data_IF_932121000631
#
_entry.id   IF_932121000631
#
_cell.length_a   1.000
_cell.length_b   1.000
_cell.length_c   1.000
_cell.angle_alpha   90.00
_cell.angle_beta   90.00
_cell.angle_gamma   90.00
#
_symmetry.space_group_name_H-M   'P 1'
#
loop_
_entity.id
_entity.type
_entity.pdbx_description
1 polymer ?
#
# COMPACT_ATOMS: atom_id res chain seq x y z
N UNK A 1 5.22 -6.98 22.96
CA UNK A 1 5.44 -6.02 22.16
C UNK A 1 5.56 -4.76 23.09
N UNK A 2 6.72 -4.50 22.96
CA UNK A 2 7.10 -2.78 23.85
C UNK A 2 6.10 -2.13 23.60
N UNK A 3 6.05 -0.98 24.12
CA UNK A 3 5.76 0.18 24.05
C UNK A 3 6.71 0.87 23.05
N UNK A 4 8.17 1.33 22.88
CA UNK A 4 8.89 1.81 22.07
C UNK A 4 8.39 1.34 21.20
N UNK A 5 8.67 -0.07 20.51
CA UNK A 5 8.46 -0.96 18.92
C UNK A 5 7.11 -0.60 18.44
N UNK A 6 6.22 -0.32 19.21
CA UNK A 6 4.58 0.34 18.75
C UNK A 6 4.89 1.59 18.48
N UNK A 7 5.54 2.24 19.42
CA UNK A 7 5.39 3.65 18.86
C UNK A 7 6.18 3.85 17.48
N UNK A 8 7.26 3.69 17.39
CA UNK A 8 7.70 3.54 16.02
C UNK A 8 7.08 2.65 14.93
N UNK A 9 6.30 2.17 15.17
CA UNK A 9 5.77 1.41 13.89
C UNK A 9 4.41 2.43 13.68
N UNK A 10 3.81 3.03 14.56
CA UNK A 10 2.91 4.14 15.16
C UNK A 10 3.59 5.22 13.84
N UNK A 11 4.51 5.70 14.19
CA UNK A 11 5.56 6.96 13.65
C UNK A 11 5.82 6.69 12.13
N UNK A 12 6.34 5.49 11.91
CA UNK A 12 6.16 4.75 10.34
C UNK A 12 5.36 4.96 9.71
N UNK A 13 4.22 4.18 10.21
CA UNK A 13 2.71 4.11 9.44
C UNK A 13 2.31 5.62 9.37
N UNK A 14 2.44 6.74 10.22
CA UNK A 14 2.23 7.62 10.38
C UNK A 14 2.86 8.82 9.30
N UNK A 15 4.21 8.47 9.18
CA UNK A 15 4.94 9.30 8.35
C UNK A 15 4.78 8.50 6.72
N UNK A 16 4.59 7.24 6.71
CA UNK A 16 3.75 6.88 5.19
C UNK A 16 2.62 7.38 4.41
N UNK A 17 1.82 7.39 5.24
CA UNK A 17 0.57 8.30 5.39
C UNK A 17 0.80 9.57 4.88
N UNK A 18 1.57 10.13 5.83
CA UNK A 18 1.82 11.77 5.18
C UNK A 18 2.17 11.97 4.12
N UNK A 19 3.39 10.74 3.76
CA UNK A 19 4.24 11.16 2.66
C UNK A 19 3.01 10.82 1.48
N UNK A 20 2.15 9.77 1.26
CA UNK A 20 0.91 9.38 0.75
C UNK A 20 0.33 10.69 -0.03
N UNK A 21 -0.34 11.26 1.51
CA UNK A 21 -0.70 12.29 1.14
C UNK A 21 0.01 13.70 0.18
N UNK A 22 0.93 13.76 0.47
CA UNK A 22 1.84 14.88 0.30
C UNK A 22 2.11 14.38 -1.85
N UNK A 23 2.15 13.70 -2.11
CA UNK A 23 2.44 13.01 -3.33
C UNK A 23 1.38 12.75 -4.25
N UNK A 24 0.62 12.20 -3.53
CA UNK A 24 -0.67 11.80 -4.13
C UNK A 24 -1.43 12.96 -5.21
N UNK A 25 -1.38 14.65 -5.52
CA UNK A 25 -1.44 15.08 -5.93
C UNK A 25 -0.58 15.36 -7.54
N UNK A 26 0.67 14.63 -7.36
CA UNK A 26 1.67 14.72 -8.46
C UNK A 26 2.03 13.59 -8.50
N UNK A 27 1.28 12.24 -8.27
CA UNK A 27 1.53 10.91 -8.57
C UNK A 27 1.32 10.60 -10.33
N UNK A 28 0.33 11.01 -11.04
CA UNK A 28 0.69 11.02 -12.15
C UNK A 28 1.31 11.12 -13.29
N UNK A 29 1.97 10.60 -14.20
CA UNK A 29 2.80 10.26 -14.87
C UNK A 29 2.96 11.45 -15.93
N UNK A 30 2.16 12.17 -16.06
CA UNK A 30 1.97 13.72 -16.27
C UNK A 30 3.26 14.87 -15.65
N UNK A 31 3.53 14.46 -14.49
CA UNK A 31 4.08 15.14 -13.61
C UNK A 31 5.33 15.13 -13.85
N UNK A 32 6.15 15.72 -14.36
CA UNK A 32 8.14 15.88 -14.04
C UNK A 32 8.51 16.77 -13.45
N UNK A 33 9.31 16.47 -13.19
CA UNK A 33 10.11 17.19 -11.86
C UNK A 33 9.71 18.81 -12.16
N UNK A 34 10.07 19.15 -13.61
CA UNK A 34 10.33 20.75 -13.86
C UNK A 34 9.19 21.58 -14.22
N UNK A 35 7.78 20.51 -14.13
CA UNK A 35 6.45 20.71 -14.01
C UNK A 35 5.77 20.80 -12.42
N UNK A 36 6.31 20.11 -12.23
CA UNK A 36 6.20 20.50 -10.56
C UNK A 36 6.58 21.35 -9.69
N UNK A 37 8.31 22.03 -10.01
CA UNK A 37 8.68 23.00 -10.03
C UNK A 37 8.30 24.21 -10.71
N UNK A 38 7.65 24.36 -11.46
CA UNK A 38 7.09 25.36 -12.69
C UNK A 38 5.56 25.84 -11.61
N UNK A 39 4.80 24.65 -11.00
CA UNK A 39 3.29 25.11 -10.58
C UNK A 39 3.36 25.16 -9.13
N UNK A 40 4.22 24.82 -8.66
CA UNK A 40 4.26 24.29 -7.21
C UNK A 40 5.25 24.60 -6.24
N UNK A 41 6.71 24.99 -7.19
CA UNK A 41 8.21 25.37 -6.63
C UNK A 41 8.14 24.39 -5.49
N UNK A 42 8.84 25.33 -4.12
CA UNK A 42 9.53 24.19 -3.24
C UNK A 42 7.96 23.70 -2.39
N UNK A 43 7.89 22.69 -2.44
CA UNK A 43 6.62 21.61 -1.97
C UNK A 43 7.19 21.57 -0.49
N UNK A 44 6.79 22.32 0.45
CA UNK A 44 6.63 22.40 1.99
C UNK A 44 5.52 21.88 2.82
N UNK A 45 4.35 21.98 2.40
CA UNK A 45 3.21 21.08 2.70
C UNK A 45 2.41 21.17 1.69
N UNK A 46 1.14 20.60 2.14
CA UNK A 46 0.23 19.79 0.98
C UNK A 46 -0.47 20.62 0.41
N UNK A 47 0.27 20.31 -1.30
CA UNK A 47 -0.64 21.46 -1.98
C UNK A 47 -1.84 21.29 -2.40
N UNK A 48 -2.88 20.28 -1.92
CA UNK A 48 -3.95 19.69 -2.30
C UNK A 48 -5.11 19.64 -0.78
N UNK A 49 -5.96 20.00 -0.69
CA UNK A 49 -6.95 19.94 0.69
C UNK A 49 -7.39 18.24 0.05
N UNK A 50 -7.65 17.59 0.59
CA UNK A 50 -8.61 16.64 0.96
C UNK A 50 -9.63 16.38 2.25
N UNK A 51 -11.07 16.47 1.35
CA UNK A 51 -11.98 16.59 2.63
C UNK A 51 -12.04 15.21 3.33
N UNK A 52 -11.68 13.97 2.72
CA UNK A 52 -11.36 12.37 2.98
C UNK A 52 -9.73 12.02 2.57
N UNK A 53 -9.12 11.24 3.58
CA UNK A 53 -8.02 10.92 3.32
C UNK A 53 -8.54 9.09 3.17
N UNK A 54 -8.86 9.11 1.83
CA UNK A 54 -8.49 7.56 1.48
C UNK A 54 -7.13 6.88 1.66
N UNK A 55 -6.98 5.62 1.94
CA UNK A 55 -5.64 4.96 1.58
C UNK A 55 -5.46 4.23 -0.05
N UNK A 56 -4.65 4.74 -0.24
CA UNK A 56 -3.85 3.93 -1.57
C UNK A 56 -3.46 2.93 -1.95
N UNK A 57 -2.52 2.50 -2.59
CA UNK A 57 -2.24 1.11 -3.30
C UNK A 57 -0.57 1.21 -2.33
N UNK A 58 0.41 2.22 -1.89
CA UNK A 58 1.09 2.33 -1.12
C UNK A 58 0.88 1.83 0.85
N UNK A 59 -0.47 2.64 0.98
CA UNK A 59 -1.17 1.90 2.24
C UNK A 59 -1.63 0.57 2.32
N UNK A 60 -2.19 0.29 1.23
CA UNK A 60 -2.93 -1.09 1.48
C UNK A 60 -2.42 -2.55 1.27
N UNK A 61 -0.86 -2.42 0.47
CA UNK A 61 0.20 -3.17 0.07
C UNK A 61 0.45 -3.67 1.49
N UNK A 62 0.86 -2.55 2.10
CA UNK A 62 1.90 -3.08 3.54
C UNK A 62 0.38 -3.74 4.32
N UNK A 63 -0.22 -3.08 4.03
CA UNK A 63 -1.53 -3.99 5.21
C UNK A 63 -1.13 -5.22 4.93
N UNK A 64 -1.71 -5.92 3.37
CA UNK A 64 -1.89 -7.57 2.86
C UNK A 64 -0.59 -8.13 3.35
N UNK A 65 0.65 -7.36 3.59
CA UNK A 65 1.68 -8.42 4.16
C UNK A 65 1.55 -8.38 5.42
N UNK A 66 1.23 -7.55 5.79
CA UNK A 66 1.07 -7.38 7.76
C UNK A 66 0.31 -8.73 7.69
N UNK A 67 -1.19 -8.90 7.24
CA UNK A 67 -1.83 -9.95 7.37
C UNK A 67 -1.54 -11.16 7.34
N UNK A 68 -0.87 -11.20 6.03
CA UNK A 68 -0.06 -12.55 6.02
C UNK A 68 0.92 -13.27 6.54
N UNK A 69 1.64 -12.27 7.23
CA UNK A 69 2.37 -12.69 8.26
C UNK A 69 1.86 -13.00 10.02
N UNK A 70 0.12 -12.36 9.92
CA UNK A 70 -0.20 -12.27 11.25
C UNK A 70 -1.22 -13.88 11.15
N UNK A 71 -1.64 -14.04 9.57
CA UNK A 71 -2.62 -15.64 9.50
C UNK A 71 -1.48 -16.38 9.87
N UNK A 72 -0.41 -16.62 10.03
CA UNK A 72 1.10 -17.71 9.77
C UNK A 72 1.80 -17.39 11.33
N UNK A 73 1.23 -16.83 12.10
CA UNK A 73 1.40 -16.74 13.62
C UNK A 73 2.18 -18.56 14.10
N UNK A 74 3.69 -18.29 14.64
CA UNK A 74 3.84 -19.46 14.43
C UNK A 74 4.45 -20.46 13.70
N UNK A 75 4.44 -19.99 12.64
CA UNK A 75 5.44 -20.60 11.00
C UNK A 75 6.14 -20.65 10.90
N UNK A 76 7.03 -19.66 11.44
CA UNK A 76 8.20 -18.89 10.83
C UNK A 76 8.58 -18.33 10.07
N UNK A 77 9.12 -18.21 8.82
CA UNK A 77 9.25 -17.65 7.97
C UNK A 77 8.41 -17.57 6.79
N UNK A 78 7.99 -15.81 6.14
CA UNK A 78 6.27 -15.73 5.62
C UNK A 78 6.99 -16.08 3.83
N UNK A 79 6.28 -16.68 3.27
CA UNK A 79 6.59 -17.05 1.96
C UNK A 79 5.50 -16.03 0.89
N UNK A 80 5.80 -16.00 0.00
CA UNK A 80 5.33 -15.88 -1.45
C UNK A 80 3.96 -16.16 -1.73
N UNK A 81 3.64 -17.70 -1.13
CA UNK A 81 2.19 -18.16 -1.03
C UNK A 81 1.43 -18.26 0.13
N UNK A 82 1.90 -17.44 1.39
CA UNK A 82 1.24 -17.12 2.15
C UNK A 82 0.88 -15.13 2.08
N UNK A 83 1.31 -14.29 1.50
CA UNK A 83 0.94 -13.18 0.79
C UNK A 83 -0.05 -13.53 -0.56
N UNK A 84 0.27 -14.27 -1.18
CA UNK A 84 -0.78 -14.92 -2.61
C UNK A 84 -2.43 -15.42 -1.91
N UNK A 85 -2.08 -15.63 -0.87
CA UNK A 85 -3.42 -16.38 -0.03
C UNK A 85 -3.89 -15.14 0.59
N UNK A 86 -3.21 -14.12 1.55
CA UNK A 86 -3.97 -12.94 1.80
C UNK A 86 -4.49 -12.02 1.27
N UNK A 87 -4.09 -12.21 -0.19
CA UNK A 87 -4.40 -10.98 -1.21
C UNK A 87 -5.75 -12.08 -1.75
N UNK A 88 -5.97 -13.14 -2.01
CA UNK A 88 -6.88 -13.60 -2.49
C UNK A 88 -8.08 -13.93 -1.29
N UNK A 89 -7.88 -14.18 -0.15
CA UNK A 89 -9.09 -14.12 1.02
C UNK A 89 -9.61 -12.91 1.42
N UNK A 90 -8.51 -11.46 1.23
CA UNK A 90 -8.60 -9.92 2.05
C UNK A 90 -8.94 -8.96 0.47
N UNK A 91 -8.87 -9.44 -0.47
CA UNK A 91 -9.42 -8.60 -1.98
C UNK A 91 -10.68 -8.47 -2.48
N UNK A 92 -11.31 -7.30 -2.07
CA UNK A 92 -12.70 -7.54 -2.88
C UNK A 92 -12.55 -7.49 -3.62
N UNK A 93 -13.40 -7.61 -4.76
CA UNK A 93 -13.59 -7.13 -6.47
C UNK A 93 -14.52 -5.82 -6.07
N UNK A 94 -14.31 -5.27 -7.18
CA UNK A 94 -14.80 -3.45 -6.84
C UNK A 94 -14.51 -2.57 -5.64
N UNK A 95 -13.57 -3.07 -5.31
CA UNK A 95 -12.70 -2.01 -4.39
C UNK A 95 -11.38 -1.54 -5.30
N UNK A 96 -11.51 -0.34 -5.61
CA UNK A 96 -10.43 -0.04 -7.08
C UNK A 96 -9.18 0.54 -5.93
N UNK A 97 -8.87 -0.30 -5.72
CA UNK A 97 -7.61 0.06 -4.77
C UNK A 97 -6.35 -0.50 -5.40
N UNK A 98 -5.95 -1.16 -6.42
CA UNK A 98 -5.29 -1.98 -7.08
C UNK A 98 -5.54 -1.65 -8.49
N UNK A 99 -4.06 -1.35 -9.11
CA UNK A 99 -4.62 -0.99 -11.04
C UNK A 99 -4.31 -2.55 -11.40
N UNK A 100 -4.32 -3.62 -10.60
CA UNK A 100 -4.00 -4.78 -11.49
C UNK A 100 -5.91 -5.70 -11.02
N UNK A 101 -6.44 -5.77 -12.00
CA UNK A 101 -7.99 -6.63 -11.85
C UNK A 101 -7.27 -7.83 -11.11
N UNK A 102 -8.16 -8.04 -9.83
CA UNK A 102 -8.56 -9.27 -8.85
C UNK A 102 -8.17 -11.13 -9.70
N UNK A 103 -8.82 -11.01 -11.57
CA UNK A 103 -8.89 -12.31 -12.24
C UNK A 103 -7.24 -12.11 -12.21
N UNK A 104 -6.34 -11.66 -12.64
CA UNK A 104 -4.90 -11.62 -12.81
C UNK A 104 -4.01 -12.22 -12.05
N UNK A 105 -4.65 -11.45 -10.61
CA UNK A 105 -3.63 -12.21 -9.49
C UNK A 105 -4.62 -13.76 -9.38
N UNK A 106 -5.72 -13.55 -9.42
CA UNK A 106 -6.63 -15.67 -9.49
C UNK A 106 -5.70 -15.88 -10.61
N UNK A 107 -5.86 -15.81 -11.91
CA UNK A 107 -4.79 -16.33 -12.68
C UNK A 107 -3.77 -17.39 -12.35
N UNK A 108 -2.93 -16.02 -11.49
CA UNK A 108 -1.61 -16.03 -11.13
C UNK A 108 -1.20 -17.25 -10.24
N UNK A 109 -1.94 -16.59 -8.76
CA UNK A 109 -2.28 -18.23 -7.96
C UNK A 109 -2.62 -19.27 -8.30
N UNK A 110 -3.40 -19.53 -9.08
CA UNK A 110 -4.03 -20.80 -9.85
C UNK A 110 -2.81 -21.33 -10.41
N UNK A 111 -1.85 -20.59 -11.34
CA UNK A 111 -0.53 -21.40 -11.60
C UNK A 111 0.38 -21.70 -10.49
N UNK A 112 0.50 -21.05 -9.38
CA UNK A 112 0.91 -21.20 -8.57
C UNK A 112 0.37 -22.59 -7.73
N UNK A 113 -0.31 -22.98 -7.67
CA UNK A 113 -1.28 -23.83 -7.15
C UNK A 113 -0.68 -25.50 -7.51
N UNK A 114 -0.25 -25.03 -9.12
CA UNK A 114 -0.53 -26.55 -9.74
C UNK A 114 1.25 -26.49 -10.09
N UNK A 115 2.06 -26.08 -9.67
CA UNK A 115 3.56 -26.48 -9.11
C UNK A 115 3.47 -27.22 -7.79
#
# INVERSE_FOLDING_TARGET
MTQPILEKIYAGFLGMNIGIRLGAPVEPTVWTYERIQHYYGEITDYVKSFKNFAADDDANGPVYFLRALMDRVGSGRMTANDVAEAWLNYAREGVGMFWWRLSTLRSAAAGIRSL
#
